data_IF_657105775319
#
_entry.id   IF_657105775319
#
_cell.length_a   1.000
_cell.length_b   1.000
_cell.length_c   1.000
_cell.angle_alpha   90.00
_cell.angle_beta   90.00
_cell.angle_gamma   90.00
#
_symmetry.space_group_name_H-M   'P 1'
#
loop_
_entity.id
_entity.type
_entity.pdbx_description
1 polymer ?
#
# COMPACT_ATOMS: atom_id res chain seq x y z
N UNK A 1 -52.02 -14.13 43.76
CA UNK A 1 -50.35 -13.54 44.00
C UNK A 1 -49.65 -14.17 43.31
N UNK A 2 -48.98 -13.44 42.00
CA UNK A 2 -47.99 -13.97 40.97
C UNK A 2 -48.11 -13.24 39.91
N UNK A 3 -49.17 -12.33 39.13
CA UNK A 3 -49.29 -11.64 38.15
C UNK A 3 -48.17 -10.45 37.80
N UNK A 4 -48.39 -9.69 39.01
CA UNK A 4 -47.06 -8.73 39.00
C UNK A 4 -45.23 -9.02 38.95
N UNK A 5 -45.03 -10.21 39.39
CA UNK A 5 -43.73 -10.33 39.05
C UNK A 5 -42.90 -10.64 37.60
N UNK A 6 -44.48 -11.07 36.94
CA UNK A 6 -44.11 -11.14 35.12
C UNK A 6 -43.91 -10.24 34.83
N UNK A 7 -44.39 -9.08 35.10
CA UNK A 7 -44.68 -7.41 34.24
C UNK A 7 -43.11 -7.20 34.16
N UNK A 8 -42.48 -7.44 35.35
CA UNK A 8 -41.86 -6.63 35.61
C UNK A 8 -40.10 -7.10 35.04
N UNK A 9 -40.45 -8.66 34.67
CA UNK A 9 -39.29 -9.35 34.20
C UNK A 9 -39.00 -9.37 32.64
N UNK A 10 -40.76 -9.03 32.12
CA UNK A 10 -40.49 -8.48 30.64
C UNK A 10 -40.15 -7.19 30.50
N UNK A 11 -40.46 -6.14 31.10
CA UNK A 11 -39.78 -5.28 31.18
C UNK A 11 -38.77 -4.63 31.02
N UNK A 12 -37.77 -5.66 32.00
CA UNK A 12 -36.12 -5.73 32.26
C UNK A 12 -35.99 -6.12 30.64
N UNK A 13 -36.39 -7.47 30.16
CA UNK A 13 -35.88 -7.95 29.00
C UNK A 13 -36.28 -7.13 27.70
N UNK A 14 -37.20 -6.10 27.71
CA UNK A 14 -37.19 -5.57 26.57
C UNK A 14 -36.43 -4.06 26.49
N UNK A 15 -35.84 -4.07 27.74
CA UNK A 15 -34.83 -2.80 27.81
C UNK A 15 -33.37 -2.64 27.47
N UNK A 16 -33.38 -4.51 27.23
CA UNK A 16 -32.14 -5.11 26.63
C UNK A 16 -31.47 -5.47 25.58
N UNK A 17 -32.87 -5.25 24.95
CA UNK A 17 -32.59 -5.11 23.51
C UNK A 17 -33.13 -3.68 22.57
N UNK A 18 -32.60 -2.69 22.99
CA UNK A 18 -32.62 -1.27 22.51
C UNK A 18 -31.64 -0.97 22.99
N UNK A 19 -30.62 -0.48 21.56
CA UNK A 19 -29.57 0.68 21.70
C UNK A 19 -28.04 -0.74 21.29
N UNK A 20 -27.71 -1.36 20.16
CA UNK A 20 -26.67 -1.25 19.51
C UNK A 20 -26.72 -0.48 18.74
N UNK A 21 -27.16 1.23 18.96
CA UNK A 21 -26.40 1.71 17.60
C UNK A 21 -25.29 1.48 17.21
N UNK A 22 -25.23 1.11 15.82
CA UNK A 22 -23.81 0.74 14.79
C UNK A 22 -23.06 1.78 15.01
N UNK A 23 -21.74 1.39 15.41
CA UNK A 23 -20.74 2.19 15.63
C UNK A 23 -20.42 3.22 14.56
N UNK A 24 -20.42 4.40 14.99
CA UNK A 24 -20.41 5.82 14.09
C UNK A 24 -19.13 5.35 13.29
N UNK A 25 -19.65 6.16 11.82
CA UNK A 25 -18.50 6.06 11.01
C UNK A 25 -17.15 6.66 11.48
N UNK A 26 -16.34 5.57 11.57
CA UNK A 26 -14.94 6.69 11.95
C UNK A 26 -14.51 7.54 10.75
N UNK A 27 -14.12 8.56 11.15
CA UNK A 27 -13.42 9.50 9.71
C UNK A 27 -11.36 9.51 9.84
N UNK A 28 -10.86 9.06 8.82
CA UNK A 28 -9.62 8.76 8.70
C UNK A 28 -8.89 10.04 8.90
N UNK A 29 -8.09 10.17 9.91
CA UNK A 29 -7.07 11.19 10.18
C UNK A 29 -5.78 10.61 9.85
N UNK A 30 -5.11 11.55 8.75
CA UNK A 30 -3.59 11.51 8.68
C UNK A 30 -2.82 11.61 10.35
N UNK A 31 -2.08 10.74 10.87
CA UNK A 31 -1.34 11.22 12.30
C UNK A 31 -0.58 12.02 11.96
N UNK A 32 -0.84 13.53 12.10
CA UNK A 32 0.62 14.41 12.20
C UNK A 32 1.31 14.42 13.56
N UNK A 33 0.62 13.95 14.44
CA UNK A 33 1.37 14.00 15.74
C UNK A 33 2.62 13.93 16.20
N UNK A 34 3.33 13.66 14.98
CA UNK A 34 4.91 13.19 15.07
C UNK A 34 5.53 14.49 14.62
N UNK A 35 4.63 15.27 14.05
CA UNK A 35 4.87 16.57 13.31
C UNK A 35 5.58 17.64 14.65
N UNK A 36 6.66 18.19 14.48
CA UNK A 36 6.87 19.76 15.47
C UNK A 36 5.69 20.79 15.50
N UNK A 37 5.09 21.15 16.22
CA UNK A 37 4.26 21.81 16.85
C UNK A 37 4.42 22.86 15.69
N UNK A 38 3.11 23.40 14.79
CA UNK A 38 3.66 24.62 14.07
C UNK A 38 4.83 24.93 12.88
N UNK A 39 5.54 23.22 12.60
CA UNK A 39 6.48 23.16 11.74
C UNK A 39 5.78 22.29 10.61
N UNK A 40 6.06 22.52 9.24
CA UNK A 40 5.71 21.97 8.00
C UNK A 40 7.28 21.40 7.74
N UNK A 41 7.15 20.38 7.68
CA UNK A 41 8.51 19.70 6.70
C UNK A 41 8.10 19.72 5.72
N UNK A 42 9.08 20.22 4.81
CA UNK A 42 9.21 20.73 3.56
C UNK A 42 10.34 19.74 2.72
N UNK A 43 10.55 19.51 1.49
CA UNK A 43 11.82 19.03 0.78
C UNK A 43 11.77 19.74 -0.48
N UNK A 44 12.95 20.13 -0.77
CA UNK A 44 14.37 20.19 0.02
C UNK A 44 13.69 21.94 1.07
N UNK A 45 15.14 21.53 2.09
CA UNK A 45 14.83 22.55 3.43
C UNK A 45 14.98 23.96 2.97
N UNK A 46 14.65 24.74 3.47
CA UNK A 46 15.36 26.02 2.94
C UNK A 46 16.92 26.33 3.32
N UNK A 47 17.73 27.15 2.23
CA UNK A 47 17.05 28.02 1.70
C UNK A 47 16.59 27.71 0.01
N UNK A 48 16.28 26.32 -0.24
CA UNK A 48 16.26 25.79 -1.41
C UNK A 48 14.65 26.05 -1.37
N UNK A 49 13.83 26.26 -2.40
CA UNK A 49 12.02 26.04 -2.54
C UNK A 49 12.08 24.51 -2.62
N UNK A 50 11.00 24.85 -1.49
CA UNK A 50 9.95 23.26 -1.15
C UNK A 50 9.63 22.85 -2.54
N UNK A 51 9.34 21.46 -3.01
CA UNK A 51 8.96 20.48 -3.71
C UNK A 51 7.50 19.91 -2.86
N UNK A 52 8.46 19.31 -1.86
CA UNK A 52 7.20 18.30 -1.61
C UNK A 52 6.83 18.86 0.44
N UNK A 53 5.88 18.39 0.68
CA UNK A 53 5.16 18.89 2.27
C UNK A 53 4.87 17.51 3.01
N UNK A 54 5.39 17.34 3.74
CA UNK A 54 5.37 16.35 4.84
C UNK A 54 3.10 16.38 4.82
N UNK A 55 2.59 14.98 4.90
CA UNK A 55 1.25 16.03 5.40
C UNK A 55 0.35 14.07 6.27
N UNK A 56 1.17 13.34 6.46
CA UNK A 56 0.85 12.72 7.54
C UNK A 56 1.17 11.22 7.19
N UNK A 57 0.80 10.50 8.35
CA UNK A 57 1.17 9.27 8.52
C UNK A 57 0.15 8.05 8.53
N UNK A 58 0.18 6.77 7.48
CA UNK A 58 -0.91 5.89 8.57
C UNK A 58 -0.36 4.76 8.84
N UNK A 59 -0.77 4.49 9.84
CA UNK A 59 -0.32 3.14 11.10
C UNK A 59 -1.35 2.14 10.92
N UNK A 60 -2.83 2.50 10.69
CA UNK A 60 -3.90 1.49 11.04
C UNK A 60 -4.65 1.74 11.48
N UNK A 61 -5.64 1.12 12.46
CA UNK A 61 -7.14 1.60 13.04
C UNK A 61 -6.74 3.08 13.95
N UNK A 62 -5.81 3.31 15.00
CA UNK A 62 -5.58 4.42 15.25
C UNK A 62 -5.65 5.97 14.29
N UNK A 63 -6.03 5.46 13.12
CA UNK A 63 -6.01 6.37 12.29
C UNK A 63 -7.60 6.78 11.66
N UNK A 64 -8.07 6.01 12.55
CA UNK A 64 -9.83 6.08 12.49
C UNK A 64 -10.35 6.54 13.57
N UNK A 65 -10.44 7.94 14.03
CA UNK A 65 -11.31 8.56 15.08
C UNK A 65 -12.95 8.06 15.03
N UNK A 66 -13.48 7.57 16.18
CA UNK A 66 -15.04 7.38 15.88
C UNK A 66 -15.34 8.04 17.32
N UNK A 67 -16.49 8.84 17.25
CA UNK A 67 -16.75 10.05 18.27
C UNK A 67 -17.58 8.72 18.83
N UNK A 68 -16.58 8.90 20.53
CA UNK A 68 -17.73 7.26 21.56
C UNK A 68 -18.72 8.38 21.69
N UNK A 69 -19.59 7.19 21.57
CA UNK A 69 -21.25 7.79 21.57
C UNK A 69 -21.63 8.49 23.11
N UNK A 70 -21.70 9.50 23.73
CA UNK A 70 -21.79 10.66 24.71
C UNK A 70 -22.83 9.27 25.68
N UNK A 71 -22.40 8.58 26.11
CA UNK A 71 -22.63 7.59 27.29
C UNK A 71 -22.93 8.47 28.55
N UNK A 72 -24.07 8.53 29.18
CA UNK A 72 -24.80 9.30 30.69
C UNK A 72 -23.94 8.98 31.59
N UNK A 73 -23.49 9.46 32.90
CA UNK A 73 -23.08 8.66 34.06
C UNK A 73 -23.82 7.60 34.63
N UNK A 74 -24.89 7.33 34.82
CA UNK A 74 -25.48 5.98 35.29
C UNK A 74 -25.22 5.12 34.12
N UNK A 75 -25.11 5.34 32.68
CA UNK A 75 -24.96 4.09 32.08
C UNK A 75 -23.40 3.56 32.21
N UNK A 76 -22.59 4.69 32.41
CA UNK A 76 -21.10 4.05 32.46
C UNK A 76 -20.80 3.35 34.34
N UNK A 77 -21.85 3.53 34.91
CA UNK A 77 -21.71 3.24 36.43
C UNK A 77 -22.19 1.81 36.17
N UNK A 78 -23.68 2.12 35.46
CA UNK A 78 -23.92 0.17 35.03
C UNK A 78 -23.25 -0.76 34.23
N UNK A 79 -22.88 -0.32 33.74
CA UNK A 79 -21.52 -1.04 33.17
C UNK A 79 -20.76 -2.04 33.95
N UNK A 80 -19.66 -0.54 34.69
CA UNK A 80 -19.14 -0.84 35.50
C UNK A 80 -19.39 -1.62 36.55
N UNK A 81 -20.67 -1.77 37.23
CA UNK A 81 -20.86 -2.83 38.34
C UNK A 81 -21.57 -3.93 37.59
N UNK A 82 -21.82 -3.84 36.20
CA UNK A 82 -21.82 -5.17 35.56
C UNK A 82 -21.03 -6.47 34.88
N UNK A 83 -19.57 -4.90 35.21
CA UNK A 83 -18.19 -5.41 34.52
C UNK A 83 -18.38 -6.09 33.17
N UNK A 84 -18.91 -4.68 32.05
CA UNK A 84 -19.09 -4.82 31.00
C UNK A 84 -18.37 -3.68 30.28
N UNK A 85 -17.64 -3.15 30.84
CA UNK A 85 -16.01 -2.57 30.97
C UNK A 85 -15.69 -3.41 29.70
N UNK A 86 -15.62 -2.82 28.54
CA UNK A 86 -14.38 -3.19 27.27
C UNK A 86 -13.13 -3.28 27.46
N UNK A 87 -12.26 -4.44 27.58
CA UNK A 87 -11.19 -4.33 27.61
C UNK A 87 -10.30 -3.66 26.25
N UNK A 88 -10.00 -2.60 26.26
CA UNK A 88 -9.48 -1.85 24.93
C UNK A 88 -9.04 -2.81 24.09
N UNK A 89 -9.57 -3.30 22.88
CA UNK A 89 -8.62 -4.39 21.55
C UNK A 89 -7.51 -4.21 21.77
N UNK A 90 -6.58 -4.54 21.27
CA UNK A 90 -5.42 -4.53 20.84
C UNK A 90 -5.86 -4.13 18.95
N UNK A 91 -5.41 -2.19 19.01
CA UNK A 91 -5.37 -2.05 17.94
C UNK A 91 -4.70 -2.35 16.55
N UNK A 92 -5.30 -2.94 15.32
CA UNK A 92 -5.27 -3.70 14.31
C UNK A 92 -4.06 -2.84 13.51
N UNK A 93 -2.69 -2.87 13.47
CA UNK A 93 -1.65 -1.94 12.82
C UNK A 93 -0.83 -2.25 12.36
N UNK A 94 -0.09 -1.83 10.92
CA UNK A 94 0.86 -2.15 10.32
C UNK A 94 2.36 -2.56 10.95
N UNK A 95 2.70 -3.42 10.47
CA UNK A 95 3.83 -4.30 10.85
C UNK A 95 4.89 -3.92 10.05
N UNK A 96 4.84 -4.98 8.48
CA UNK A 96 5.64 -5.21 7.67
C UNK A 96 4.82 -4.34 6.48
N UNK A 97 4.09 -3.21 5.74
CA UNK A 97 4.13 -2.89 4.67
C UNK A 97 5.11 -3.11 3.54
N UNK A 98 4.17 -3.21 2.28
CA UNK A 98 5.01 -3.49 1.21
C UNK A 98 4.82 -2.50 0.45
N UNK A 99 3.82 -2.90 -0.11
CA UNK A 99 3.25 -2.00 -1.33
C UNK A 99 1.77 -0.99 -1.12
N UNK A 100 2.05 -0.09 -1.79
CA UNK A 100 0.54 1.24 -1.14
C UNK A 100 -0.08 1.06 -2.73
N UNK A 101 -0.92 1.17 -2.60
CA UNK A 101 -2.16 1.83 -3.88
C UNK A 101 -3.16 2.39 -3.39
N UNK A 102 -4.16 3.01 -4.46
CA UNK A 102 -5.48 3.75 -3.98
C UNK A 102 -6.53 3.30 -5.35
N UNK A 103 -7.52 3.33 -5.37
CA UNK A 103 -8.22 3.23 -6.00
C UNK A 103 -9.41 4.64 -6.02
N UNK A 104 -9.94 5.07 -7.04
CA UNK A 104 -10.82 6.24 -7.40
C UNK A 104 -12.21 6.65 -6.16
N UNK A 105 -12.28 5.61 -5.48
CA UNK A 105 -13.50 5.29 -4.46
C UNK A 105 -13.40 5.70 -2.84
N UNK A 106 -11.75 5.95 -2.84
CA UNK A 106 -11.03 6.68 -1.96
C UNK A 106 -10.34 5.60 -0.84
N UNK A 107 -10.60 4.67 -1.11
CA UNK A 107 -9.72 3.38 -0.57
C UNK A 107 -8.43 3.02 -0.92
N UNK A 108 -7.74 2.93 0.07
CA UNK A 108 -5.90 2.68 0.22
C UNK A 108 -5.76 1.25 0.56
N UNK A 109 -4.71 0.26 -0.21
CA UNK A 109 -4.98 -0.48 -0.51
C UNK A 109 -3.58 -1.08 0.34
N UNK A 110 -2.74 -1.47 1.13
CA UNK A 110 -1.59 -1.43 2.04
C UNK A 110 -1.35 -3.14 1.99
N UNK A 111 -0.16 -4.26 1.28
CA UNK A 111 -0.23 -5.19 1.82
C UNK A 111 0.75 -5.15 3.19
N UNK A 112 0.81 -6.21 3.58
CA UNK A 112 1.68 -6.59 5.03
C UNK A 112 1.94 -7.60 5.09
N UNK A 113 3.22 -8.01 5.03
CA UNK A 113 3.56 -9.55 4.99
C UNK A 113 4.00 -10.29 6.41
N UNK A 114 3.67 -9.03 7.13
CA UNK A 114 3.88 -9.65 8.68
C UNK A 114 2.58 -10.10 8.93
N UNK A 115 1.20 -9.78 8.56
CA UNK A 115 -0.07 -9.74 8.91
C UNK A 115 -0.78 -11.07 7.78
N UNK A 116 0.13 -11.02 6.71
CA UNK A 116 -0.50 -11.92 5.48
C UNK A 116 -1.62 -11.85 5.01
N UNK A 117 -1.56 -10.24 4.85
CA UNK A 117 -2.86 -9.65 4.06
C UNK A 117 -2.54 -8.33 3.87
N UNK A 118 -3.74 -8.35 3.44
CA UNK A 118 -4.37 -6.89 2.80
C UNK A 118 -4.71 -5.77 4.03
N UNK A 119 -4.36 -4.15 4.25
CA UNK A 119 -5.09 -3.26 4.51
C UNK A 119 -5.86 -2.85 3.71
N UNK A 120 -7.06 -2.52 3.97
CA UNK A 120 -7.82 -1.47 3.21
C UNK A 120 -8.14 -0.36 4.35
N UNK A 121 -7.83 0.72 4.61
CA UNK A 121 -8.10 1.73 4.45
C UNK A 121 -9.54 2.44 3.72
N UNK A 122 -10.48 2.33 4.06
CA UNK A 122 -11.52 2.92 3.48
C UNK A 122 -12.31 4.03 4.16
N UNK A 123 -11.89 5.13 3.62
CA UNK A 123 -12.43 6.59 4.03
C UNK A 123 -13.81 6.98 3.97
N UNK A 124 -14.52 6.34 3.08
CA UNK A 124 -15.86 6.50 2.77
C UNK A 124 -16.53 5.95 3.69
N UNK A 125 -16.36 4.69 4.02
CA UNK A 125 -17.10 3.87 4.84
C UNK A 125 -16.73 4.35 6.32
N UNK A 126 -15.31 4.67 6.46
CA UNK A 126 -14.47 5.26 8.06
C UNK A 126 -14.09 4.25 8.33
N UNK A 127 -13.61 2.70 8.00
CA UNK A 127 -13.25 1.80 8.61
C UNK A 127 -12.44 0.68 8.38
N UNK A 128 -11.38 0.47 8.93
CA UNK A 128 -9.85 -0.16 8.52
C UNK A 128 -10.52 -1.71 8.04
N UNK A 129 -10.18 -2.76 7.13
CA UNK A 129 -10.46 -4.26 6.75
C UNK A 129 -9.07 -4.78 6.93
N UNK A 130 -9.23 -5.91 6.86
CA UNK A 130 -8.15 -6.70 6.77
C UNK A 130 -8.02 -8.05 5.98
N UNK A 131 -7.89 -7.98 4.83
CA UNK A 131 -7.99 -8.71 3.64
C UNK A 131 -6.77 -9.97 3.67
N UNK A 132 -7.35 -11.52 4.28
CA UNK A 132 -6.32 -12.47 4.53
C UNK A 132 -6.67 -13.71 4.06
N UNK A 133 -7.61 -13.81 2.87
CA UNK A 133 -8.04 -15.02 1.97
C UNK A 133 -7.55 -14.92 0.73
N UNK A 134 -6.94 -16.06 0.60
CA UNK A 134 -6.67 -16.42 -0.99
C UNK A 134 -7.12 -17.13 -2.00
N UNK A 135 -7.82 -18.28 -1.26
CA UNK A 135 -9.33 -18.87 -1.69
C UNK A 135 -9.99 -19.67 -1.01
N UNK A 136 -11.23 -20.16 -0.55
CA UNK A 136 -11.98 -20.25 0.51
C UNK A 136 -11.37 -21.24 1.06
N UNK A 137 -10.34 -22.06 1.05
CA UNK A 137 -9.57 -22.90 1.74
C UNK A 137 -8.70 -22.40 2.56
N UNK A 138 -7.99 -21.25 1.81
CA UNK A 138 -6.19 -21.38 2.11
C UNK A 138 -6.30 -19.56 2.57
N UNK A 139 -5.16 -18.82 3.54
CA UNK A 139 -5.07 -17.68 3.42
C UNK A 139 -3.68 -17.66 2.39
N UNK A 140 -4.05 -15.62 2.67
CA UNK A 140 -2.65 -15.39 1.84
C UNK A 140 -1.16 -15.50 3.34
N UNK A 141 -0.14 -15.76 2.27
CA UNK A 141 1.16 -16.05 2.99
C UNK A 141 2.16 -14.79 2.69
N UNK A 142 2.24 -14.46 2.10
CA UNK A 142 2.92 -13.61 1.86
C UNK A 142 2.74 -12.67 0.71
N UNK A 143 1.74 -11.55 1.14
CA UNK A 143 1.51 -10.73 0.17
C UNK A 143 2.19 -9.61 -0.44
N UNK A 144 3.07 -9.85 -1.53
CA UNK A 144 3.89 -9.04 -1.98
C UNK A 144 3.67 -7.52 -2.64
N UNK A 145 2.81 -7.80 -3.80
CA UNK A 145 2.74 -6.77 -5.05
C UNK A 145 0.80 -6.96 -5.13
N UNK A 146 0.49 -5.81 -5.56
CA UNK A 146 -0.89 -5.09 -5.29
C UNK A 146 -0.68 -4.84 -6.60
N UNK A 147 -2.09 -4.53 -7.63
CA UNK A 147 -2.07 -4.10 -8.30
C UNK A 147 -4.20 -4.02 -8.81
N UNK A 148 -5.00 -2.90 -9.04
CA UNK A 148 -6.30 -2.63 -9.29
C UNK A 148 -6.73 -3.97 -10.42
N UNK A 149 -7.28 -4.33 -10.02
CA UNK A 149 -8.47 -5.17 -10.85
C UNK A 149 -9.73 -4.61 -11.51
N UNK A 150 -10.53 -5.13 -12.26
CA UNK A 150 -11.69 -4.71 -13.08
C UNK A 150 -12.57 -4.65 -12.27
N UNK A 151 -13.75 -3.54 -12.09
CA UNK A 151 -15.01 -3.82 -12.11
C UNK A 151 -14.47 -3.49 -9.91
N UNK A 152 -13.47 -2.18 -9.48
CA UNK A 152 -12.96 -1.99 -8.30
C UNK A 152 -12.40 -3.28 -7.62
N UNK A 153 -11.85 -4.58 -8.19
CA UNK A 153 -11.10 -5.68 -7.24
C UNK A 153 -9.32 -5.25 -7.10
N UNK A 154 -9.18 -6.57 -6.65
CA UNK A 154 -7.64 -5.94 -6.65
C UNK A 154 -6.87 -7.44 -6.83
N UNK A 155 -5.63 -7.29 -7.55
CA UNK A 155 -4.75 -8.60 -7.58
C UNK A 155 -4.03 -8.48 -6.36
N UNK A 156 -3.64 -9.93 -6.10
CA UNK A 156 -2.35 -9.73 -4.99
C UNK A 156 -1.54 -10.52 -5.63
N UNK A 157 -0.19 -10.35 -5.97
CA UNK A 157 0.60 -11.72 -5.68
C UNK A 157 0.98 -11.77 -4.19
N UNK A 158 1.28 -13.37 -4.51
CA UNK A 158 1.38 -14.08 -3.22
C UNK A 158 2.83 -14.45 -3.55
N UNK A 159 3.67 -13.97 -2.58
CA UNK A 159 5.41 -14.48 -3.09
C UNK A 159 5.70 -15.73 -2.52
N UNK A 160 4.41 -16.39 -1.56
CA UNK A 160 5.11 -17.64 -1.50
C UNK A 160 4.13 -18.68 -1.88
N UNK A 161 2.95 -18.48 -1.99
CA UNK A 161 1.90 -19.09 -3.20
C UNK A 161 2.25 -19.25 -4.27
N UNK A 162 3.13 -18.69 -5.10
CA UNK A 162 3.74 -18.38 -6.14
C UNK A 162 2.43 -18.25 -7.17
N UNK A 163 1.80 -17.29 -7.01
CA UNK A 163 0.46 -17.35 -8.18
C UNK A 163 -0.35 -15.79 -7.83
N UNK A 164 -0.37 -15.22 -7.96
CA UNK A 164 -1.88 -13.57 -8.37
C UNK A 164 -2.98 -14.18 -7.71
N UNK A 165 -3.53 -13.64 -6.37
CA UNK A 165 -4.91 -14.05 -6.41
C UNK A 165 -6.13 -12.80 -6.69
N UNK A 166 -6.78 -13.05 -7.12
CA UNK A 166 -8.32 -12.11 -7.80
C UNK A 166 -8.77 -12.00 -6.65
N UNK A 167 -9.34 -10.59 -5.97
CA UNK A 167 -10.07 -10.00 -5.33
C UNK A 167 -11.09 -9.56 -5.80
N UNK A 168 -12.43 -9.68 -5.62
CA UNK A 168 -13.24 -8.83 -5.79
C UNK A 168 -13.52 -7.28 -4.72
N UNK A 169 -14.39 -6.48 -5.03
CA UNK A 169 -14.30 -5.17 -4.20
C UNK A 169 -14.80 -5.23 -3.26
N UNK A 170 -14.95 -5.94 -2.30
CA UNK A 170 -15.17 -6.69 -1.06
C UNK A 170 -14.01 -7.63 -0.56
N UNK A 171 -13.08 -7.43 -1.47
CA UNK A 171 -12.21 -9.00 -0.79
C UNK A 171 -11.87 -10.22 -0.80
N UNK A 172 -13.14 -10.54 -1.44
CA UNK A 172 -13.76 -12.25 -1.78
C UNK A 172 -12.59 -12.44 -2.31
N UNK A 173 -12.09 -13.46 -2.62
CA UNK A 173 -11.47 -14.69 -3.87
C UNK A 173 -12.31 -14.89 -5.03
N UNK A 174 -11.73 -14.39 -6.25
CA UNK A 174 -12.68 -14.59 -7.47
C UNK A 174 -11.57 -15.55 -8.45
N UNK A 175 -10.84 -16.05 -7.70
CA UNK A 175 -9.68 -17.19 -8.90
C UNK A 175 -8.42 -16.53 -8.61
N UNK A 176 -7.39 -17.37 -9.40
CA UNK A 176 -6.44 -16.98 -9.53
C UNK A 176 -5.47 -17.17 -10.73
N UNK A 177 -4.41 -16.23 -11.03
CA UNK A 177 -3.76 -16.26 -12.34
C UNK A 177 -2.03 -16.35 -12.18
N UNK A 178 -1.37 -17.43 -12.84
CA UNK A 178 -0.35 -17.91 -13.02
C UNK A 178 0.27 -18.89 -12.15
N UNK A 179 -0.44 -20.06 -11.42
CA UNK A 179 -0.64 -21.10 -11.01
C UNK A 179 0.33 -21.97 -11.43
N UNK A 180 1.39 -22.62 -10.87
CA UNK A 180 2.51 -23.36 -11.44
C UNK A 180 3.10 -22.93 -12.57
N UNK A 181 3.09 -21.26 -13.06
CA UNK A 181 4.06 -20.86 -14.12
C UNK A 181 4.76 -19.50 -13.14
N UNK A 182 4.03 -19.01 -11.67
CA UNK A 182 5.24 -18.23 -11.24
C UNK A 182 6.06 -19.16 -10.06
N UNK A 183 7.39 -18.89 -10.14
CA UNK A 183 8.05 -19.22 -9.30
C UNK A 183 8.00 -18.10 -7.88
N UNK A 184 8.31 -16.97 -7.90
CA UNK A 184 8.25 -15.83 -6.98
C UNK A 184 7.68 -14.86 -7.38
N UNK A 185 6.15 -14.34 -7.52
CA UNK A 185 5.80 -13.15 -8.22
C UNK A 185 5.63 -12.12 -6.85
N UNK A 186 6.34 -10.44 -7.56
CA UNK A 186 6.76 -9.84 -6.40
C UNK A 186 5.56 -8.69 -6.71
N UNK A 187 6.11 -8.18 -7.84
CA UNK A 187 5.80 -6.52 -8.55
C UNK A 187 4.39 -6.87 -9.28
N UNK A 188 3.51 -6.19 -9.19
CA UNK A 188 2.07 -5.87 -9.91
C UNK A 188 2.33 -4.58 -10.71
N UNK A 189 2.08 -4.62 -12.43
CA UNK A 189 1.39 -3.38 -12.45
C UNK A 189 0.41 -4.20 -13.41
N UNK A 190 -0.80 -3.07 -14.18
CA UNK A 190 -1.91 -3.27 -14.60
C UNK A 190 -2.07 -2.25 -16.33
N UNK A 191 -2.24 -2.78 -17.30
CA UNK A 191 -2.82 -1.64 -18.05
C UNK A 191 -3.87 -1.51 -18.32
N UNK A 192 -4.80 -0.90 -17.70
CA UNK A 192 -6.35 -1.02 -17.74
C UNK A 192 -7.25 -1.12 -19.64
N UNK A 193 -6.19 -0.49 -20.07
CA UNK A 193 -6.87 0.33 -21.68
C UNK A 193 -6.47 -1.12 -22.38
N UNK A 194 -5.62 -2.27 -22.27
CA UNK A 194 -5.65 -3.01 -22.97
C UNK A 194 -5.98 -4.24 -22.10
N UNK A 195 -6.28 -4.34 -20.68
CA UNK A 195 -6.32 -5.52 -19.74
C UNK A 195 -5.02 -6.45 -19.39
N UNK A 196 -4.25 -5.74 -19.71
CA UNK A 196 -2.80 -6.39 -19.36
C UNK A 196 -2.28 -6.33 -18.01
N UNK A 197 -2.07 -7.55 -17.29
CA UNK A 197 -1.32 -7.66 -15.80
C UNK A 197 0.22 -7.93 -16.46
N UNK A 198 1.00 -7.16 -15.73
CA UNK A 198 2.45 -7.09 -15.59
C UNK A 198 2.80 -8.12 -14.40
N UNK A 199 3.50 -8.96 -13.90
CA UNK A 199 3.79 -9.64 -12.58
C UNK A 199 5.48 -10.03 -12.50
N UNK A 200 6.22 -9.27 -12.37
CA UNK A 200 7.92 -9.48 -11.91
C UNK A 200 7.93 -10.42 -11.56
N UNK A 201 7.96 -11.93 -12.17
CA UNK A 201 8.62 -12.95 -11.23
C UNK A 201 9.73 -13.13 -10.98
N UNK A 202 10.49 -12.66 -9.66
CA UNK A 202 11.55 -12.15 -8.88
C UNK A 202 12.67 -13.51 -9.24
N UNK A 203 12.12 -14.76 -9.33
CA UNK A 203 12.96 -15.54 -8.94
C UNK A 203 13.50 -16.39 -10.61
N UNK A 204 12.31 -16.42 -11.05
CA UNK A 204 12.14 -16.41 -13.12
C UNK A 204 13.50 -15.72 -13.44
N UNK A 205 13.68 -14.40 -12.76
CA UNK A 205 14.35 -13.52 -13.46
C UNK A 205 13.53 -13.06 -14.68
N UNK A 206 12.44 -12.63 -14.69
CA UNK A 206 11.51 -12.41 -16.06
C UNK A 206 10.26 -11.70 -15.32
N UNK A 207 9.40 -11.05 -16.03
CA UNK A 207 8.08 -10.32 -16.42
C UNK A 207 6.90 -10.61 -16.89
N UNK A 208 6.18 -11.80 -16.98
CA UNK A 208 5.41 -12.49 -16.92
C UNK A 208 3.87 -11.35 -17.34
N UNK A 209 3.38 -11.21 -18.38
CA UNK A 209 2.36 -10.97 -19.15
C UNK A 209 1.38 -11.51 -19.48
N UNK A 210 -0.08 -11.68 -18.37
CA UNK A 210 -1.17 -11.59 -18.47
C UNK A 210 -2.06 -10.83 -18.83
N UNK A 211 -3.35 -11.90 -19.51
CA UNK A 211 -5.06 -11.07 -19.73
C UNK A 211 -5.32 -11.16 -18.27
N UNK A 212 -6.56 -10.25 -18.40
CA UNK A 212 -7.59 -9.86 -17.69
C UNK A 212 -8.51 -11.01 -17.35
N UNK A 213 -8.00 -12.55 -18.06
CA UNK A 213 -8.60 -13.68 -18.15
C UNK A 213 -7.69 -14.75 -17.62
N UNK A 214 -6.27 -14.01 -17.12
CA UNK A 214 -5.70 -15.14 -16.90
C UNK A 214 -4.36 -16.09 -17.21
N UNK A 215 -4.57 -15.80 -19.07
CA UNK A 215 -3.83 -16.62 -19.90
C UNK A 215 -2.67 -15.84 -19.92
N UNK A 216 -1.53 -16.12 -19.95
CA UNK A 216 -0.24 -16.07 -20.00
C UNK A 216 0.01 -15.52 -21.61
N UNK A 217 0.30 -14.41 -21.68
CA UNK A 217 0.43 -13.76 -23.68
C UNK A 217 2.04 -13.88 -23.80
N UNK A 218 2.51 -13.61 -22.67
CA UNK A 218 4.46 -13.45 -23.16
C UNK A 218 4.97 -13.45 -22.40
N UNK A 219 6.58 -13.07 -22.30
CA UNK A 219 7.62 -12.65 -21.36
C UNK A 219 8.27 -11.95 -21.57
N UNK A 220 8.24 -11.08 -20.79
CA UNK A 220 9.96 -9.75 -21.21
C UNK A 220 11.14 -10.28 -20.12
N UNK A 221 11.93 -10.14 -21.00
CA UNK A 221 13.63 -10.43 -20.36
C UNK A 221 13.79 -12.26 -20.16
N UNK A 222 15.14 -12.14 -19.43
CA UNK A 222 15.61 -13.17 -18.80
C UNK A 222 16.36 -12.89 -17.64
N UNK A 223 16.77 -13.95 -17.17
CA UNK A 223 18.21 -13.65 -16.11
C UNK A 223 19.49 -12.93 -16.76
N UNK A 224 20.20 -11.40 -16.51
CA UNK A 224 21.25 -11.19 -16.96
C UNK A 224 21.55 -9.57 -16.56
N UNK A 225 22.33 -8.86 -17.07
CA UNK A 225 22.44 -7.83 -17.15
C UNK A 225 22.91 -6.88 -18.22
N UNK A 226 22.71 -7.44 -19.54
CA UNK A 226 22.49 -6.45 -20.81
C UNK A 226 20.98 -6.24 -20.42
N UNK A 227 20.76 -5.15 -21.71
CA UNK A 227 19.79 -4.24 -21.84
C UNK A 227 18.62 -5.13 -22.23
N UNK A 228 17.24 -5.28 -21.60
CA UNK A 228 16.04 -6.21 -21.38
C UNK A 228 16.43 -7.53 -20.54
N UNK A 229 17.69 -7.61 -20.18
CA UNK A 229 17.40 -8.83 -19.18
C UNK A 229 17.39 -8.25 -17.95
N UNK A 230 17.48 -8.70 -16.85
CA UNK A 230 16.76 -8.54 -15.54
C UNK A 230 17.43 -9.96 -14.53
N UNK A 231 18.02 -8.59 -13.28
CA UNK A 231 18.63 -9.57 -12.01
C UNK A 231 17.74 -9.16 -10.93
N UNK A 232 16.92 -10.30 -10.31
CA UNK A 232 15.97 -10.15 -9.39
C UNK A 232 14.83 -8.79 -9.78
N UNK A 233 13.98 -8.87 -10.54
CA UNK A 233 12.82 -7.12 -10.85
C UNK A 233 11.80 -7.73 -9.84
N UNK A 234 11.54 -6.65 -8.92
CA UNK A 234 10.96 -6.93 -7.79
C UNK A 234 9.21 -5.77 -7.91
N UNK A 235 9.53 -4.66 -8.18
CA UNK A 235 8.78 -3.75 -8.34
C UNK A 235 8.37 -3.10 -9.99
N UNK A 236 7.33 -3.16 -10.39
CA UNK A 236 6.72 -2.44 -11.35
C UNK A 236 5.91 -1.19 -11.41
N UNK A 237 5.66 -0.25 -12.04
CA UNK A 237 5.02 0.97 -12.54
C UNK A 237 4.20 0.94 -13.40
N UNK A 238 2.95 0.90 -13.97
CA UNK A 238 2.25 1.07 -15.33
C UNK A 238 2.31 2.30 -15.75
N UNK A 239 2.48 3.53 -16.81
CA UNK A 239 1.84 4.82 -16.47
C UNK A 239 1.97 5.26 -18.06
N UNK A 240 1.02 6.04 -18.38
CA UNK A 240 0.99 6.66 -19.61
C UNK A 240 1.61 5.60 -20.88
N UNK A 241 1.14 4.13 -20.99
CA UNK A 241 1.33 3.25 -22.18
C UNK A 241 3.00 2.45 -21.77
N UNK A 242 3.56 2.95 -20.74
CA UNK A 242 5.47 2.76 -20.55
C UNK A 242 5.08 2.15 -19.01
N UNK A 243 5.83 0.49 -19.11
CA UNK A 243 6.52 -0.03 -17.61
C UNK A 243 7.52 0.06 -17.25
N UNK A 244 7.71 0.92 -16.13
CA UNK A 244 8.59 0.41 -15.30
C UNK A 244 9.11 -0.29 -14.56
N UNK A 245 10.27 -0.72 -14.72
CA UNK A 245 10.99 -2.41 -13.55
C UNK A 245 12.09 -1.58 -12.77
N UNK A 246 11.34 -2.48 -11.97
CA UNK A 246 12.85 -2.24 -10.85
C UNK A 246 13.61 -3.32 -10.93
N UNK A 247 14.78 -3.61 -11.52
CA UNK A 247 16.17 -4.52 -11.90
C UNK A 247 16.57 -4.31 -10.58
N UNK A 248 16.45 -5.06 -9.31
CA UNK A 248 17.08 -4.77 -8.01
C UNK A 248 18.37 -5.11 -8.19
N UNK A 249 18.89 -5.64 -8.43
CA UNK A 249 20.20 -6.25 -8.38
C UNK A 249 21.08 -5.81 -9.20
N UNK A 250 21.08 -5.63 -10.45
CA UNK A 250 20.91 -4.61 -11.41
C UNK A 250 21.63 -3.38 -11.21
N UNK A 251 20.64 -2.77 -10.06
CA UNK A 251 20.84 -1.37 -9.48
C UNK A 251 20.61 -0.38 -10.30
N UNK A 252 19.25 -0.81 -11.20
CA UNK A 252 18.95 -0.09 -12.21
C UNK A 252 17.33 0.31 -12.47
N UNK A 253 16.41 1.20 -12.79
CA UNK A 253 15.38 0.91 -13.99
C UNK A 253 15.60 1.02 -15.36
N UNK A 254 14.40 -0.14 -15.53
CA UNK A 254 14.58 -0.22 -17.11
C UNK A 254 12.85 -0.09 -17.57
N UNK A 255 12.91 0.74 -18.43
CA UNK A 255 11.41 0.97 -19.25
C UNK A 255 10.90 0.56 -20.09
N UNK A 256 9.81 0.21 -20.54
CA UNK A 256 9.30 -1.17 -21.12
C UNK A 256 8.17 -0.40 -21.83
N UNK A 257 7.91 -0.14 -23.55
CA UNK A 257 6.66 -0.31 -23.90
C UNK A 257 5.65 -1.01 -23.77
N UNK A 258 4.25 -0.58 -23.47
CA UNK A 258 2.97 -1.88 -23.66
C UNK A 258 3.45 -3.02 -24.52
N UNK A 259 4.19 -2.98 -25.71
CA UNK A 259 4.68 -4.15 -26.38
C UNK A 259 5.37 -4.90 -25.80
N UNK A 260 6.08 -4.84 -24.54
CA UNK A 260 7.35 -5.51 -24.18
C UNK A 260 8.92 -4.67 -24.62
N UNK A 261 8.73 -4.20 -25.61
CA UNK A 261 9.77 -3.59 -26.32
C UNK A 261 10.82 -2.83 -25.21
N UNK A 262 11.91 -2.74 -24.97
CA UNK A 262 12.76 -2.00 -24.56
C UNK A 262 12.62 -0.66 -25.13
N UNK A 263 12.11 0.43 -24.38
CA UNK A 263 12.46 1.95 -24.64
C UNK A 263 13.81 2.15 -24.13
N UNK A 264 14.78 2.89 -25.28
CA UNK A 264 16.08 3.31 -24.87
C UNK A 264 15.95 4.40 -23.44
N UNK A 265 15.44 4.16 -22.54
CA UNK A 265 15.57 4.19 -21.00
C UNK A 265 15.71 3.41 -20.42
N UNK A 266 16.73 3.85 -19.66
CA UNK A 266 17.17 2.95 -18.25
C UNK A 266 18.12 4.22 -17.52
N UNK A 267 18.18 3.96 -15.98
CA UNK A 267 18.64 4.43 -14.92
C UNK A 267 19.18 3.99 -13.88
N UNK A 268 20.02 4.56 -13.25
CA UNK A 268 20.21 4.17 -12.19
C UNK A 268 21.65 3.50 -12.51
N UNK A 269 22.91 3.72 -11.39
CA UNK A 269 24.07 2.73 -11.02
C UNK A 269 24.20 2.49 -9.78
N UNK A 270 25.37 1.46 -9.26
CA UNK A 270 25.52 1.21 -8.26
C UNK A 270 26.54 2.07 -7.75
N UNK A 271 26.45 2.81 -6.52
CA UNK A 271 27.01 4.25 -6.05
C UNK A 271 26.95 4.22 -4.83
N UNK A 272 27.93 5.13 -4.35
CA UNK A 272 27.89 5.85 -2.80
C UNK A 272 27.29 7.60 -3.15
N UNK A 273 27.29 7.79 -4.02
CA UNK A 273 26.67 9.49 -4.52
C UNK A 273 25.00 9.36 -4.29
N UNK A 274 24.34 10.63 -3.50
CA UNK A 274 23.32 10.48 -3.82
C UNK A 274 22.39 10.68 -5.29
N UNK A 275 21.38 9.66 -5.65
CA UNK A 275 20.72 9.39 -6.99
C UNK A 275 21.23 8.10 -7.58
N UNK A 276 22.54 7.38 -6.40
CA UNK A 276 22.96 6.13 -6.66
C UNK A 276 21.78 5.23 -6.32
N UNK A 277 21.38 3.81 -6.81
CA UNK A 277 20.97 2.47 -6.70
C UNK A 277 21.07 1.34 -6.58
N UNK A 278 21.43 1.68 -4.84
CA UNK A 278 22.42 0.24 -4.09
C UNK A 278 21.16 -0.88 -4.30
N UNK A 279 19.61 -0.71 -3.71
CA UNK A 279 19.17 -1.29 -3.41
C UNK A 279 17.48 -0.72 -3.64
N UNK A 280 17.41 -0.52 -4.86
CA UNK A 280 15.97 -0.08 -5.46
C UNK A 280 15.19 -1.00 -5.16
N UNK A 281 13.22 -0.61 -4.97
CA UNK A 281 12.51 -1.64 -4.38
C UNK A 281 11.30 -0.85 -5.70
N UNK A 282 10.56 0.06 -4.29
CA UNK A 282 9.41 0.67 -5.02
C UNK A 282 9.41 1.53 -6.19
N UNK A 283 8.90 1.82 -7.61
CA UNK A 283 8.46 2.29 -8.15
C UNK A 283 7.20 3.27 -8.77
N UNK A 284 7.46 4.84 -8.46
CA UNK A 284 6.22 5.11 -9.54
C UNK A 284 6.26 6.31 -9.53
N UNK A 285 5.16 6.77 -11.17
CA UNK A 285 5.66 7.79 -11.95
C UNK A 285 4.30 9.03 -11.93
N UNK A 286 4.34 9.84 -11.38
CA UNK A 286 3.25 10.77 -11.51
C UNK A 286 2.98 11.60 -12.94
N UNK A 287 1.54 12.15 -12.75
CA UNK A 287 1.31 12.76 -14.23
C UNK A 287 2.20 13.93 -14.98
N UNK A 288 3.16 14.52 -14.60
CA UNK A 288 4.37 14.99 -14.78
C UNK A 288 5.78 14.40 -15.74
N UNK A 289 5.21 12.76 -15.44
CA UNK A 289 6.70 12.13 -15.53
C UNK A 289 7.85 11.82 -14.37
N UNK A 290 7.74 12.42 -13.96
CA UNK A 290 8.71 12.33 -12.39
C UNK A 290 8.49 10.90 -12.14
N UNK A 291 9.40 10.35 -11.51
CA UNK A 291 9.70 8.91 -11.32
C UNK A 291 10.70 9.18 -9.77
N UNK A 292 9.39 7.73 -9.44
CA UNK A 292 9.83 8.11 -7.65
C UNK A 292 10.25 7.18 -7.71
N UNK A 293 11.55 6.58 -6.88
CA UNK A 293 11.90 4.99 -6.76
C UNK A 293 12.74 5.14 -5.28
N UNK A 294 12.16 4.12 -4.44
CA UNK A 294 12.30 3.81 -3.41
C UNK A 294 13.82 3.16 -3.00
N UNK A 295 14.44 3.82 -2.54
CA UNK A 295 16.26 3.31 -2.45
C UNK A 295 16.38 2.76 -0.90
N UNK A 296 15.87 1.26 -1.13
CA UNK A 296 15.71 1.17 0.36
C UNK A 296 17.30 0.54 1.34
N UNK A 297 18.44 0.46 0.71
CA UNK A 297 19.44 0.90 1.20
C UNK A 297 20.18 1.66 2.54
N UNK A 298 19.67 2.95 1.39
CA UNK A 298 20.14 4.39 1.85
C UNK A 298 18.54 5.19 2.96
N UNK A 299 17.71 4.02 2.85
CA UNK A 299 16.21 4.75 3.56
C UNK A 299 15.77 5.85 2.64
N UNK A 300 16.14 5.63 1.77
CA UNK A 300 15.38 7.35 0.79
C UNK A 300 14.37 6.89 -0.18
N UNK A 301 14.23 7.77 -0.53
CA UNK A 301 12.96 8.14 -1.57
C UNK A 301 13.62 9.13 -2.53
N UNK A 302 13.76 8.36 -3.76
CA UNK A 302 14.56 9.36 -4.60
C UNK A 302 13.93 9.77 -5.72
N UNK A 303 13.78 10.73 -6.34
CA UNK A 303 13.05 11.63 -7.15
C UNK A 303 13.62 12.16 -8.55
N UNK A 304 13.18 11.26 -9.67
CA UNK A 304 14.04 11.64 -11.41
C UNK A 304 13.28 12.37 -12.23
N UNK A 305 14.10 12.85 -13.05
CA UNK A 305 13.00 13.11 -14.13
C UNK A 305 12.20 12.10 -14.95
N UNK A 306 11.34 12.39 -16.30
CA UNK A 306 11.20 11.64 -17.08
C UNK A 306 12.55 10.95 -17.95
N UNK A 307 13.12 11.76 -17.85
CA UNK A 307 14.71 11.34 -18.61
C UNK A 307 15.28 10.19 -17.57
N UNK A 308 15.19 10.15 -16.25
CA UNK A 308 15.92 9.59 -15.46
C UNK A 308 17.16 10.28 -15.16
N UNK A 309 17.15 11.74 -15.03
CA UNK A 309 18.37 12.74 -14.05
C UNK A 309 17.36 12.85 -13.05
N UNK A 310 18.62 12.47 -11.73
CA UNK A 310 18.39 12.75 -10.24
C UNK A 310 17.96 14.19 -10.65
N UNK A 311 16.80 14.26 -9.51
CA UNK A 311 16.13 15.54 -9.20
C UNK A 311 16.51 15.99 -7.79
N UNK A 312 16.00 14.88 -6.47
CA UNK A 312 16.10 15.64 -4.90
C UNK A 312 15.98 14.11 -4.55
N UNK A 313 16.40 14.03 -3.07
CA UNK A 313 16.39 12.85 -2.08
C UNK A 313 14.75 13.04 -1.48
N UNK A 314 14.58 12.77 -0.53
CA UNK A 314 13.54 12.46 0.24
C UNK A 314 13.87 11.45 1.18
N UNK A 315 13.76 11.84 3.26
CA UNK A 315 13.84 10.99 3.81
C UNK A 315 15.41 10.53 4.38
N UNK A 316 16.25 9.63 4.45
CA UNK A 316 17.11 9.46 5.46
C UNK A 316 16.85 8.29 6.21
N UNK A 317 18.01 7.64 7.04
CA UNK A 317 17.74 6.39 8.11
C UNK A 317 16.89 6.92 9.25
N UNK A 318 15.80 6.77 9.92
CA UNK A 318 15.16 6.93 11.59
C UNK A 318 13.78 6.68 11.57
N UNK A 319 13.35 6.70 12.89
CA UNK A 319 11.58 6.45 12.80
C UNK A 319 11.45 7.95 12.98
N UNK A 320 11.74 9.20 13.08
CA UNK A 320 11.23 10.27 12.83
C UNK A 320 10.18 10.95 11.92
N UNK A 321 9.52 11.51 12.43
CA UNK A 321 8.45 11.74 10.82
C UNK A 321 9.58 12.35 9.33
N UNK A 322 9.05 11.87 8.74
CA UNK A 322 9.69 12.23 7.06
C UNK A 322 11.00 11.62 7.07
N UNK A 323 11.83 10.72 8.22
CA UNK A 323 12.83 9.56 7.95
C UNK A 323 12.05 8.28 7.41
N UNK A 324 12.39 7.39 7.24
CA UNK A 324 12.41 5.83 6.83
C UNK A 324 13.06 5.11 7.30
N UNK A 325 12.74 3.37 7.77
CA UNK A 325 13.61 2.40 7.73
C UNK A 325 13.37 1.62 6.78
N UNK A 326 14.07 0.50 6.01
CA UNK A 326 13.61 -0.82 4.73
C UNK A 326 12.64 0.30 4.40
N UNK A 327 12.08 1.42 3.42
CA UNK A 327 11.33 1.61 2.77
C UNK A 327 11.26 0.76 1.46
N UNK A 328 9.99 0.25 1.64
CA UNK A 328 9.30 -0.85 0.35
C UNK A 328 9.38 -0.74 -0.87
N UNK A 329 7.77 0.18 -0.88
CA UNK A 329 6.80 0.90 -1.91
C UNK A 329 6.67 2.17 -1.79
N UNK A 330 6.25 2.48 -3.43
CA UNK A 330 5.84 4.17 -3.16
C UNK A 330 4.46 4.00 -4.52
N UNK A 331 3.65 4.85 -4.24
CA UNK A 331 2.68 5.19 -4.97
C UNK A 331 2.05 6.75 -5.01
N UNK A 332 1.99 7.57 -6.06
CA UNK A 332 1.52 8.15 -6.28
C UNK A 332 -0.13 8.47 -6.91
N UNK A 333 -0.90 9.02 -6.46
CA UNK A 333 -2.25 9.27 -6.77
C UNK A 333 -2.15 10.35 -7.50
N UNK A 334 -3.80 10.79 -8.24
CA UNK A 334 -3.74 11.77 -9.17
C UNK A 334 -4.09 13.07 -8.74
N UNK A 335 -3.80 12.92 -7.27
CA UNK A 335 -3.55 14.57 -6.67
C UNK A 335 -2.32 15.07 -6.15
N UNK A 336 -1.43 14.24 -7.31
CA UNK A 336 0.15 13.79 -6.59
C UNK A 336 0.27 14.07 -5.61
N UNK A 337 0.02 12.89 -4.72
CA UNK A 337 0.18 12.90 -3.15
C UNK A 337 1.73 11.15 -3.46
N UNK A 338 1.99 11.37 -2.48
CA UNK A 338 3.41 10.11 -2.70
C UNK A 338 3.08 9.51 -1.74
N UNK A 339 3.03 8.15 -1.86
CA UNK A 339 2.81 7.46 -0.91
C UNK A 339 3.85 6.31 -0.14
N UNK A 340 4.31 6.32 0.72
CA UNK A 340 5.90 5.52 0.89
C UNK A 340 5.28 4.64 2.30
N UNK A 341 5.29 3.04 1.63
CA UNK A 341 5.56 2.34 2.58
C UNK A 341 6.94 2.48 3.26
N UNK A 342 6.80 2.55 4.33
CA UNK A 342 7.85 2.65 5.40
C UNK A 342 8.12 1.04 6.18
N UNK A 343 8.40 0.53 5.49
CA UNK A 343 8.13 -0.97 6.16
C UNK A 343 8.77 -1.53 7.73
N UNK A 344 9.77 -1.03 8.32
CA UNK A 344 10.20 -1.45 9.39
C UNK A 344 9.87 -0.59 10.42
N UNK A 345 9.01 1.00 9.96
CA UNK A 345 8.48 1.87 10.98
C UNK A 345 6.85 1.73 10.69
N UNK A 346 6.48 0.11 10.24
CA UNK A 346 5.41 -0.21 9.97
C UNK A 346 3.70 0.61 9.74
N UNK A 347 4.27 1.61 8.89
CA UNK A 347 3.44 2.81 8.49
C UNK A 347 3.87 2.95 6.89
N UNK A 348 2.53 3.93 6.20
CA UNK A 348 2.90 4.63 4.88
C UNK A 348 2.97 6.37 5.24
N UNK A 349 3.93 6.79 4.62
CA UNK A 349 4.22 8.22 5.16
C UNK A 349 3.72 8.85 3.80
N UNK A 350 2.86 10.06 4.16
CA UNK A 350 2.32 10.84 2.97
C UNK A 350 3.13 12.15 2.57
N UNK A 351 3.27 12.43 1.31
CA UNK A 351 3.76 13.71 0.87
C UNK A 351 3.02 14.32 -0.39
N UNK A 352 2.73 15.48 -0.51
CA UNK A 352 2.11 16.17 -1.34
C UNK A 352 3.01 17.11 -1.78
N UNK A 353 3.03 16.49 -3.30
CA UNK A 353 3.95 17.16 -3.98
C UNK A 353 3.30 19.22 -4.67
N UNK A 354 3.93 19.74 -4.48
CA UNK A 354 3.69 21.10 -4.62
C UNK A 354 4.06 21.79 -6.10
N UNK A 355 4.64 20.73 -6.82
CA UNK A 355 4.80 21.20 -8.02
C UNK A 355 5.99 21.55 -8.70
N UNK A 356 6.52 21.93 -9.85
CA UNK A 356 8.03 22.63 -10.51
C UNK A 356 7.58 23.38 -10.80
N UNK A 357 8.12 24.68 -10.73
CA UNK A 357 8.03 25.86 -10.57
C UNK A 357 9.29 26.07 -11.89
#
# INVERSE_FOLDING_TARGET
MNRRLWIAAIAVCSLLVACSTPPGRGQLHLGLDDAPEGRQLLWPAAPEVPRFLYTGTLVGEPNFRREAPARGALERLARAIAGLDEVPAVPRVLLRPGVVLGDDRGRLFVSDTARAGVFVFDEQAGELLLWTQADATQALVSPAGLALAPQGGLYVADAELGRVVRLDAGGVPMGQIGHGLLQRPTGLARDPRQGLLYVADTYAHDIKVFNDAGALLHVIGRRGSGDGEFNYPTHLAFMQGELYVTDTLNHRIQVFGADGQLLARKFGERGLFLGNLVRPKGVAVDGEGNVYVVESYYDSLLVFSSRGEFLLPIGGTGTATGRFYLPAGVWVDSRNRVHVADMFNGRVVLFQFLGGG
#
